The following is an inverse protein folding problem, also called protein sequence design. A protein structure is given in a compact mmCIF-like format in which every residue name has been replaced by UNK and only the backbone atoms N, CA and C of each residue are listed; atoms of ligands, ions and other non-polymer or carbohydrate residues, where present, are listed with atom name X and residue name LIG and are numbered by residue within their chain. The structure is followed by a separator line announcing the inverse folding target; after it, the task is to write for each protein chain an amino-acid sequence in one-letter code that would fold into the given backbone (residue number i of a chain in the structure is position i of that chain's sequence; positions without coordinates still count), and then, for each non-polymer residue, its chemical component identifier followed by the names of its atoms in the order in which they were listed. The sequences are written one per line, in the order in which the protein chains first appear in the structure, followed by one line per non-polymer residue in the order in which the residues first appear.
data_IF_636197496243
#
_entry.id   IF_636197496243
#
_cell.length_a   1.000
_cell.length_b   1.000
_cell.length_c   1.000
_cell.angle_alpha   90.00
_cell.angle_beta   90.00
_cell.angle_gamma   90.00
#
_symmetry.space_group_name_H-M   'P 1'
#
loop_
_entity.id
_entity.type
_entity.pdbx_description
1 polymer ?
#
# COMPACT_ATOMS: atom_id res chain seq x y z
N UNK A 1 11.19 -7.90 12.99
CA UNK A 1 12.16 -8.48 11.74
C UNK A 1 12.19 -6.74 11.14
N UNK A 2 13.42 -6.55 10.69
CA UNK A 2 13.91 -5.17 10.89
C UNK A 2 14.04 -4.76 9.01
N UNK A 3 13.61 -3.54 8.51
CA UNK A 3 13.63 -2.66 7.44
C UNK A 3 14.84 -2.70 6.83
N UNK A 4 16.14 -3.17 7.03
CA UNK A 4 17.34 -3.54 6.67
C UNK A 4 17.67 -4.78 6.03
N UNK A 5 16.76 -5.83 6.68
CA UNK A 5 16.90 -7.12 6.21
C UNK A 5 15.89 -7.17 4.99
N UNK A 6 14.69 -6.42 4.83
CA UNK A 6 13.99 -6.06 3.72
C UNK A 6 14.68 -6.01 2.53
N UNK A 7 14.75 -4.17 2.57
CA UNK A 7 16.07 -3.61 2.00
C UNK A 7 16.99 -4.91 1.03
N UNK A 8 17.63 -5.21 1.70
CA UNK A 8 18.54 -6.29 1.11
C UNK A 8 18.31 -7.42 0.70
N UNK A 9 17.16 -8.03 0.97
CA UNK A 9 16.67 -9.07 0.53
C UNK A 9 15.77 -9.09 -0.81
N UNK A 10 15.09 -7.57 -1.03
CA UNK A 10 14.64 -7.26 -2.27
C UNK A 10 15.57 -6.31 -3.07
N UNK A 11 16.48 -6.20 -3.17
CA UNK A 11 17.49 -4.81 -3.71
C UNK A 11 16.86 -3.57 -3.59
N UNK A 12 16.48 -3.10 -2.57
CA UNK A 12 15.77 -1.56 -1.98
C UNK A 12 17.36 -0.92 -2.11
N UNK A 13 17.33 0.02 -2.98
CA UNK A 13 18.27 1.00 -2.32
C UNK A 13 17.99 2.10 -1.94
N UNK A 14 16.42 2.46 -2.01
CA UNK A 14 15.48 3.06 -1.45
C UNK A 14 14.04 2.77 -0.99
N UNK A 15 13.53 3.20 0.18
CA UNK A 15 12.13 2.48 0.13
C UNK A 15 11.13 3.09 -0.83
N UNK A 16 10.26 2.43 -1.56
CA UNK A 16 9.14 2.76 -2.35
C UNK A 16 8.17 3.82 -1.73
N UNK A 17 7.75 3.25 -0.81
CA UNK A 17 6.59 4.39 0.14
C UNK A 17 7.34 5.39 1.04
N UNK A 18 8.43 6.29 0.76
CA UNK A 18 8.92 6.66 1.57
C UNK A 18 8.09 7.84 1.52
N UNK A 19 8.32 8.75 2.97
CA UNK A 19 7.89 9.80 3.48
C UNK A 19 7.76 11.06 2.09
N UNK A 20 8.71 11.40 1.20
CA UNK A 20 8.77 11.99 -0.02
C UNK A 20 7.76 11.40 -1.08
N UNK A 21 6.97 11.00 -0.62
CA UNK A 21 5.82 10.87 -1.64
C UNK A 21 4.66 11.76 -1.52
N UNK A 22 4.71 12.91 -2.38
CA UNK A 22 3.77 13.97 -2.19
C UNK A 22 2.46 13.09 -2.30
N UNK A 23 0.94 13.46 -1.55
CA UNK A 23 -0.18 12.78 -1.60
C UNK A 23 -0.67 12.75 -3.21
N UNK A 24 -0.19 13.46 -3.81
CA UNK A 24 -0.45 13.94 -5.20
C UNK A 24 0.10 13.15 -6.23
N UNK A 25 1.41 12.44 -6.12
CA UNK A 25 1.96 11.22 -6.43
C UNK A 25 1.75 10.19 -7.02
N UNK A 26 0.86 9.62 -5.61
CA UNK A 26 -0.25 8.48 -5.51
C UNK A 26 -1.22 8.63 -6.94
N UNK A 27 -0.88 7.52 -7.58
CA UNK A 27 -2.15 7.52 -8.40
C UNK A 27 -3.41 7.40 -7.83
N UNK A 28 -4.31 8.08 -7.76
CA UNK A 28 -5.50 7.65 -7.29
C UNK A 28 -6.13 6.24 -8.31
N UNK A 29 -6.12 5.06 -7.25
CA UNK A 29 -6.88 4.21 -7.95
C UNK A 29 -8.50 4.68 -7.14
N UNK A 30 -9.66 4.43 -7.83
CA UNK A 30 -10.82 4.47 -7.08
C UNK A 30 -10.77 3.38 -6.33
N UNK A 31 -9.73 2.45 -6.35
CA UNK A 31 -9.45 1.06 -5.73
C UNK A 31 -8.98 1.41 -4.80
N UNK A 32 -8.11 2.30 -3.87
CA UNK A 32 -7.57 2.64 -3.05
C UNK A 32 -8.69 3.44 -2.17
N UNK A 33 -9.81 3.76 -2.62
CA UNK A 33 -10.85 4.69 -2.24
C UNK A 33 -11.79 4.18 -1.31
N UNK A 34 -11.78 2.66 -1.83
CA UNK A 34 -12.98 1.62 -1.89
C UNK A 34 -12.16 0.73 -0.85
N UNK A 35 -10.98 0.42 -0.86
CA UNK A 35 -10.37 -0.38 0.06
C UNK A 35 -10.46 0.20 1.52
N UNK A 36 -9.85 1.78 1.44
CA UNK A 36 -9.77 2.79 2.74
C UNK A 36 -10.94 2.59 3.50
N UNK A 37 -12.56 2.61 2.62
CA UNK A 37 -13.91 2.47 3.25
C UNK A 37 -14.04 1.33 4.07
N UNK A 38 -13.66 0.70 3.20
CA UNK A 38 -14.11 -1.66 3.52
C UNK A 38 -13.46 -1.63 4.95
N UNK A 39 -12.55 -0.98 4.72
CA UNK A 39 -11.19 -1.17 6.31
C UNK A 39 -11.65 -0.43 7.29
N UNK A 40 -12.43 0.90 7.19
CA UNK A 40 -12.92 1.92 8.25
C UNK A 40 -14.23 1.36 8.63
N UNK A 41 -15.03 0.77 7.75
CA UNK A 41 -16.42 -0.08 7.94
C UNK A 41 -16.00 -1.44 9.16
N UNK A 42 -15.08 -2.01 8.43
CA UNK A 42 -14.74 -3.37 9.41
C UNK A 42 -14.02 -3.03 10.98
N UNK A 43 -13.61 -2.34 11.15
CA UNK A 43 -12.99 -1.66 12.31
C UNK A 43 -14.15 -0.98 13.24
N UNK A 44 -14.69 -0.25 12.33
CA UNK A 44 -16.25 0.76 13.62
C UNK A 44 -17.21 -0.54 13.38
N UNK A 45 -17.02 -1.75 12.85
CA UNK A 45 -18.19 -2.71 13.32
C UNK A 45 -17.28 -3.82 13.63
N UNK A 46 -16.28 -3.68 14.43
CA UNK A 46 -15.36 -4.97 15.03
C UNK A 46 -15.60 -6.38 14.10
N UNK A 47 -15.41 -5.99 13.02
CA UNK A 47 -15.54 -7.42 12.24
C UNK A 47 -14.12 -7.65 11.56
N UNK A 48 -14.19 -9.18 10.99
CA UNK A 48 -12.68 -9.18 10.59
C UNK A 48 -13.49 -9.45 8.72
N UNK A 49 -12.47 -8.24 8.32
CA UNK A 49 -12.87 -8.58 6.57
C UNK A 49 -11.88 -8.82 5.45
N UNK A 50 -11.90 -9.33 4.68
CA UNK A 50 -10.94 -9.91 3.93
C UNK A 50 -10.93 -8.65 2.42
N UNK A 51 -10.31 -8.08 2.31
CA UNK A 51 -9.66 -7.21 0.60
C UNK A 51 -9.00 -8.25 -0.16
N UNK A 52 -9.65 -8.30 -1.37
CA UNK A 52 -9.03 -8.36 -2.56
C UNK A 52 -8.33 -7.47 -3.67
N UNK A 53 -7.48 -7.27 -4.29
CA UNK A 53 -7.52 -7.00 -5.20
C UNK A 53 -6.45 -7.22 -6.33
N UNK A 54 -6.25 -6.47 -7.75
CA UNK A 54 -5.66 -6.76 -8.32
C UNK A 54 -4.10 -6.08 -8.22
N UNK A 55 -2.75 -7.03 -8.19
CA UNK A 55 -2.08 -6.18 -8.07
C UNK A 55 -1.61 -5.64 -9.40
N UNK A 56 -1.43 -4.36 -9.34
CA UNK A 56 -0.41 -3.64 -10.49
C UNK A 56 1.36 -3.61 -10.10
N UNK A 57 1.62 -4.20 -11.41
CA UNK A 57 3.11 -3.75 -11.14
C UNK A 57 3.26 -2.48 -11.18
N UNK A 58 3.91 -1.69 -10.26
CA UNK A 58 4.33 -0.53 -10.53
C UNK A 58 5.20 -0.29 -11.90
N UNK A 59 4.42 0.36 -12.73
CA UNK A 59 5.34 0.79 -14.28
C UNK A 59 6.73 1.15 -14.03
N UNK A 60 7.63 0.36 -14.11
CA UNK A 60 8.83 1.32 -14.22
C UNK A 60 9.04 0.75 -15.72
N UNK A 61 9.39 2.48 -16.43
CA UNK A 61 9.55 2.63 -17.23
C UNK A 61 11.36 3.38 -17.16
#
# INVERSE_FOLDING_TARGET
MSIQRLQSHWGFTRMPFGRDLAPSMLHRHSGHGEAVARISWCVDQHAIGVITGEVEPGSHY
#
